data_IF_774366862772
#
_entry.id   IF_774366862772
#
_cell.length_a   1.000
_cell.length_b   1.000
_cell.length_c   1.000
_cell.angle_alpha   90.00
_cell.angle_beta   90.00
_cell.angle_gamma   90.00
#
_symmetry.space_group_name_H-M   'P 1'
#
loop_
_entity.id
_entity.type
_entity.pdbx_description
1 polymer ?
#
# COMPACT_ATOMS: atom_id res chain seq x y z
N UNK A 1 16.00 10.32 -0.18
CA UNK A 1 16.14 9.48 0.85
C UNK A 1 17.47 9.00 -0.28
N UNK A 2 19.06 8.61 -0.45
CA UNK A 2 19.74 8.68 -1.32
C UNK A 2 20.14 6.85 -1.29
N UNK A 3 19.86 6.36 -2.62
CA UNK A 3 19.70 4.84 -2.81
C UNK A 3 21.37 4.99 -3.87
N UNK A 4 22.05 4.17 -3.78
CA UNK A 4 23.86 3.83 -3.62
C UNK A 4 23.71 3.22 -5.30
N UNK A 5 22.42 2.29 -5.77
CA UNK A 5 22.32 1.58 -6.34
C UNK A 5 20.75 1.20 -7.16
N UNK A 6 20.77 1.36 -8.43
CA UNK A 6 19.14 0.93 -8.68
C UNK A 6 18.71 -0.29 -7.82
N UNK A 7 19.81 -1.48 -7.98
CA UNK A 7 19.31 -2.55 -7.10
C UNK A 7 18.66 -2.23 -5.13
N UNK A 8 19.31 -1.32 -5.02
CA UNK A 8 18.81 -0.62 -3.87
C UNK A 8 18.02 -0.34 -3.91
N UNK A 9 17.25 0.93 -4.82
CA UNK A 9 16.35 1.30 -5.18
C UNK A 9 14.89 0.60 -5.31
N UNK A 10 15.04 -0.56 -5.37
CA UNK A 10 14.05 -1.25 -6.43
C UNK A 10 13.69 -2.46 -5.19
N UNK A 11 14.29 -2.98 -4.54
CA UNK A 11 14.19 -3.46 -3.39
C UNK A 11 13.71 -2.53 -2.29
N UNK A 12 14.19 -1.44 -1.76
CA UNK A 12 13.27 -0.73 -1.00
C UNK A 12 12.00 -0.38 -1.87
N UNK A 13 12.15 -0.14 -2.77
CA UNK A 13 10.13 0.16 -3.56
C UNK A 13 9.73 -1.49 -3.44
N UNK A 14 9.77 -2.04 -3.45
CA UNK A 14 9.38 -3.38 -3.38
C UNK A 14 8.88 -3.91 -1.83
N UNK A 15 9.94 -3.42 -0.87
CA UNK A 15 9.39 -3.85 0.44
C UNK A 15 8.22 -2.23 0.93
N UNK A 16 8.56 -1.22 0.07
CA UNK A 16 7.45 -0.52 0.35
C UNK A 16 6.12 -0.92 -0.17
N UNK A 17 5.77 -1.42 -0.90
CA UNK A 17 4.78 -2.07 -1.76
C UNK A 17 4.13 -3.60 -0.76
N UNK A 18 5.44 -3.91 0.02
CA UNK A 18 4.80 -4.84 0.63
C UNK A 18 4.28 -4.40 1.77
N UNK A 19 4.43 -3.72 2.83
CA UNK A 19 4.23 -2.89 3.85
C UNK A 19 2.43 -2.52 2.83
N UNK A 20 2.51 -1.83 2.10
CA UNK A 20 1.27 -0.88 2.04
C UNK A 20 0.11 -2.30 1.87
N UNK A 21 0.89 -3.44 0.75
CA UNK A 21 -0.37 -4.42 0.61
C UNK A 21 -0.83 -5.19 2.27
N UNK A 22 0.16 -5.23 2.95
CA UNK A 22 0.05 -6.18 4.41
C UNK A 22 -1.34 -4.95 5.04
N UNK A 23 -0.97 -3.73 4.60
CA UNK A 23 -1.79 -2.80 5.60
C UNK A 23 -3.56 -2.72 4.44
N UNK A 24 -3.33 -2.46 3.52
CA UNK A 24 -4.57 -3.07 3.04
C UNK A 24 -5.41 -4.29 3.66
N UNK A 25 -4.71 -5.12 3.49
CA UNK A 25 -4.98 -6.33 4.19
C UNK A 25 -5.48 -6.50 5.77
N UNK A 26 -4.71 -5.83 6.30
CA UNK A 26 -5.16 -5.77 7.57
C UNK A 26 -6.48 -4.98 7.79
N UNK A 27 -6.54 -3.73 6.99
CA UNK A 27 -7.93 -2.73 6.93
C UNK A 27 -9.06 -3.81 6.63
N UNK A 28 -8.76 -4.45 5.33
CA UNK A 28 -9.64 -5.56 4.69
C UNK A 28 -10.70 -6.18 6.09
N UNK A 29 -9.98 -6.79 6.75
CA UNK A 29 -9.80 -8.07 8.18
C UNK A 29 -10.68 -7.27 9.11
N UNK A 30 -10.17 -6.14 9.28
CA UNK A 30 -10.94 -4.90 9.99
C UNK A 30 -11.79 -4.64 10.47
N UNK A 31 -12.08 -4.29 9.08
CA UNK A 31 -13.49 -4.15 8.37
C UNK A 31 -14.40 -5.20 8.13
N UNK A 32 -14.09 -6.05 8.08
CA UNK A 32 -15.14 -7.50 7.93
C UNK A 32 -15.08 -8.14 9.83
N UNK A 33 -14.49 -7.80 10.63
CA UNK A 33 -14.25 -8.57 11.92
C UNK A 33 -15.50 -7.40 12.76
N UNK A 34 -15.70 -5.89 12.15
CA UNK A 34 -16.17 -5.02 12.85
C UNK A 34 -17.71 -5.49 12.21
N UNK A 35 -18.25 -5.71 10.83
CA UNK A 35 -19.09 -6.19 10.24
C UNK A 35 -19.57 -6.85 11.10
N UNK A 36 -19.52 -7.88 11.72
CA UNK A 36 -19.94 -9.10 12.69
C UNK A 36 -20.52 -8.47 13.87
N UNK A 37 -19.73 -7.21 14.34
CA UNK A 37 -20.35 -6.93 15.29
C UNK A 37 -20.79 -5.92 16.24
N UNK A 38 -21.00 -5.21 14.64
CA UNK A 38 -21.26 -3.59 14.41
C UNK A 38 -20.81 -2.42 14.47
N UNK A 39 -19.40 -2.87 14.50
CA UNK A 39 -18.28 -1.42 14.95
C UNK A 39 -18.19 -0.48 14.29
N UNK A 40 -17.37 0.24 14.31
CA UNK A 40 -17.05 1.45 13.52
C UNK A 40 -16.39 0.95 12.07
N UNK A 41 -15.39 0.38 12.62
CA UNK A 41 -14.78 -0.32 11.53
C UNK A 41 -15.72 -0.23 10.02
N UNK A 42 -17.07 -1.22 10.34
CA UNK A 42 -17.89 -0.92 9.39
C UNK A 42 -18.33 -0.16 8.73
N UNK A 43 -18.15 1.18 9.15
CA UNK A 43 -18.75 1.88 8.66
C UNK A 43 -17.78 3.06 7.70
N UNK A 44 -16.97 2.31 7.40
CA UNK A 44 -16.01 2.84 6.14
C UNK A 44 -14.89 3.73 7.08
N UNK A 45 -14.10 3.31 8.33
CA UNK A 45 -13.09 4.29 9.35
C UNK A 45 -12.23 4.17 8.57
N UNK A 46 -12.04 3.07 7.69
CA UNK A 46 -10.89 3.44 7.30
C UNK A 46 -10.26 3.84 5.67
N UNK A 47 -12.13 4.18 5.01
CA UNK A 47 -11.63 4.50 3.96
C UNK A 47 -10.96 5.72 3.36
N UNK A 48 -10.52 6.35 3.79
CA UNK A 48 -9.89 7.64 4.09
C UNK A 48 -8.10 7.19 3.36
N UNK A 49 -8.27 6.24 4.65
CA UNK A 49 -6.47 5.58 4.93
C UNK A 49 -6.39 4.40 3.98
N UNK A 50 -7.48 3.92 3.41
CA UNK A 50 -7.26 2.26 2.32
C UNK A 50 -6.96 4.02 0.82
N UNK A 51 -7.39 4.53 0.86
CA UNK A 51 -7.41 5.55 -0.69
C UNK A 51 -5.97 6.04 -0.39
N UNK A 52 -5.41 6.54 0.27
CA UNK A 52 -4.63 7.16 0.60
C UNK A 52 -3.08 5.87 0.46
N UNK A 53 -3.26 4.84 0.62
CA UNK A 53 -2.73 3.40 0.60
C UNK A 53 -2.84 3.24 -1.40
N UNK A 54 -3.62 3.42 -1.76
CA UNK A 54 -3.96 2.88 -3.03
C UNK A 54 -3.23 3.81 -4.14
N UNK A 55 -3.20 5.05 -3.67
CA UNK A 55 -3.05 6.07 -4.29
C UNK A 55 -1.27 5.95 -4.04
N UNK A 56 -0.93 5.76 -2.88
CA UNK A 56 0.59 5.51 -2.82
C UNK A 56 0.89 4.19 -3.30
N UNK A 57 0.32 3.54 -3.53
CA UNK A 57 0.68 2.45 -4.14
C UNK A 57 1.24 2.54 -6.07
N UNK A 58 0.79 2.95 -6.59
CA UNK A 58 0.16 4.06 -8.12
C UNK A 58 1.59 4.87 -7.72
N UNK A 59 1.81 5.52 -7.01
CA UNK A 59 3.32 6.01 -7.02
C UNK A 59 4.33 5.27 -7.03
N UNK A 60 4.49 4.27 -6.23
CA UNK A 60 5.82 3.19 -6.20
C UNK A 60 5.54 2.19 -7.32
N UNK A 61 4.58 1.71 -8.17
CA UNK A 61 4.24 1.48 -9.39
C UNK A 61 4.87 1.72 -10.53
N UNK A 62 4.40 2.94 -10.55
CA UNK A 62 5.22 4.11 -11.49
C UNK A 62 6.89 4.09 -11.33
N UNK A 63 7.28 4.33 -10.00
CA UNK A 63 8.69 4.79 -10.03
C UNK A 63 9.45 2.76 -10.08
N UNK A 64 8.90 2.02 -10.05
CA UNK A 64 8.96 0.69 -10.37
C UNK A 64 9.06 0.62 -11.92
N UNK A 65 7.87 0.81 -12.58
CA UNK A 65 7.96 1.12 -14.49
C UNK A 65 8.55 1.69 -14.50
N UNK A 66 9.38 2.71 -14.70
CA UNK A 66 10.11 4.00 -14.64
C UNK A 66 11.91 3.25 -14.54
N UNK A 67 12.13 2.22 -13.60
CA UNK A 67 13.13 1.22 -13.96
C UNK A 67 13.62 0.55 -14.65
N UNK A 68 12.37 -0.34 -15.30
CA UNK A 68 11.87 -1.37 -16.05
C UNK A 68 12.61 -1.04 -17.33
N UNK A 69 12.12 0.81 -17.35
CA UNK A 69 12.36 1.11 -19.64
C UNK A 69 11.10 0.83 -19.97
N UNK A 70 10.19 0.89 -19.47
CA UNK A 70 8.51 0.98 -20.26
C UNK A 70 8.10 1.86 -19.83
N UNK A 71 8.01 2.63 -20.24
CA UNK A 71 7.59 4.31 -20.75
C UNK A 71 6.06 3.78 -21.63
#
# INVERSE_FOLDING_TARGET
MEFRTDEERDRWLNARLTAIHQRIQWIANEEVRSALVGGLAARGYFTKEKLDLLDQSEEVLDELNKSLGKD
#
